data_IF_683137118689
#
_entry.id   IF_683137118689
#
_cell.length_a   1.000
_cell.length_b   1.000
_cell.length_c   1.000
_cell.angle_alpha   90.00
_cell.angle_beta   90.00
_cell.angle_gamma   90.00
#
_symmetry.space_group_name_H-M   'P 1'
#
loop_
_entity.id
_entity.type
_entity.pdbx_description
1 polymer ?
#
# COMPACT_ATOMS: atom_id res chain seq x y z
N UNK A 1 -0.59 10.88 -2.93
CA UNK A 1 -0.04 10.21 -4.10
C UNK A 1 -0.69 9.76 -4.74
N UNK A 2 -1.25 10.86 -5.84
CA UNK A 2 -2.79 10.07 -6.82
C UNK A 2 -1.95 9.33 -7.84
N UNK A 3 -0.73 9.20 -8.82
CA UNK A 3 -0.75 9.30 -9.82
C UNK A 3 0.09 7.31 -9.46
N UNK A 4 0.07 6.74 -10.35
CA UNK A 4 0.19 5.04 -10.28
C UNK A 4 2.21 5.50 -10.61
N UNK A 5 2.55 4.09 -9.12
CA UNK A 5 3.92 3.91 -8.99
C UNK A 5 5.07 4.02 -10.16
N UNK A 6 4.06 3.74 -11.44
CA UNK A 6 5.51 3.83 -12.78
C UNK A 6 4.57 4.50 -13.82
N UNK A 7 3.89 5.46 -13.01
CA UNK A 7 3.69 6.72 -14.07
C UNK A 7 4.59 7.82 -13.93
N UNK A 8 4.48 8.60 -14.82
CA UNK A 8 5.58 9.52 -15.27
C UNK A 8 5.39 10.83 -14.58
N UNK A 9 4.54 11.02 -13.75
CA UNK A 9 4.14 12.38 -12.85
C UNK A 9 5.13 12.33 -11.64
N UNK A 10 6.44 11.42 -11.69
CA UNK A 10 6.99 11.47 -10.42
C UNK A 10 6.99 11.07 -9.39
N UNK A 11 6.28 9.96 -9.12
CA UNK A 11 5.59 9.09 -7.92
C UNK A 11 6.70 7.94 -7.95
N UNK A 12 7.51 7.35 -8.62
CA UNK A 12 8.75 6.91 -8.73
C UNK A 12 10.05 7.57 -8.37
N UNK A 13 10.19 8.44 -8.81
CA UNK A 13 11.04 9.24 -8.23
C UNK A 13 11.60 9.44 -7.20
N UNK A 14 9.88 9.92 -6.71
CA UNK A 14 9.59 10.16 -5.39
C UNK A 14 10.41 8.93 -4.38
N UNK A 15 9.71 8.06 -4.33
CA UNK A 15 10.06 6.84 -3.83
C UNK A 15 11.12 6.36 -4.04
N UNK A 16 12.02 6.53 -5.33
CA UNK A 16 13.41 6.11 -5.24
C UNK A 16 14.41 7.62 -4.72
N UNK A 17 13.94 8.22 -3.91
CA UNK A 17 14.73 9.31 -3.27
C UNK A 17 15.07 8.45 -2.20
N UNK A 18 16.07 8.06 -1.72
CA UNK A 18 16.49 7.71 -0.26
C UNK A 18 16.22 8.71 0.63
N UNK A 19 16.11 9.63 0.47
CA UNK A 19 15.82 10.74 2.14
C UNK A 19 14.11 10.70 2.12
N UNK A 20 13.84 10.29 0.86
CA UNK A 20 12.13 10.74 1.21
C UNK A 20 11.79 9.25 1.78
N UNK A 21 12.48 8.29 0.94
CA UNK A 21 11.93 7.08 1.77
C UNK A 21 12.48 6.57 3.28
N UNK A 22 12.92 7.09 4.02
CA UNK A 22 13.76 7.16 5.02
C UNK A 22 12.71 8.08 5.76
N UNK A 23 12.32 9.06 5.47
CA UNK A 23 11.53 9.95 6.43
C UNK A 23 9.69 9.59 5.93
N UNK A 24 9.41 7.92 5.37
CA UNK A 24 8.22 7.76 4.91
C UNK A 24 7.78 6.66 6.58
N UNK A 25 6.66 7.02 7.27
CA UNK A 25 6.05 5.97 8.41
C UNK A 25 5.45 5.36 8.00
N UNK A 26 4.27 5.06 6.75
CA UNK A 26 3.63 3.77 6.23
C UNK A 26 3.39 3.83 5.09
N UNK A 27 2.86 3.33 4.31
CA UNK A 27 2.90 3.48 2.95
C UNK A 27 1.70 2.10 2.83
N UNK A 28 0.67 2.73 2.22
CA UNK A 28 -0.68 1.89 2.25
C UNK A 28 -0.95 2.12 0.24
N UNK A 29 -1.18 0.54 -0.05
CA UNK A 29 -1.61 0.20 -1.56
C UNK A 29 -2.56 0.11 -2.13
N UNK A 30 -2.84 0.94 -2.89
CA UNK A 30 -4.35 1.43 -3.19
C UNK A 30 -4.31 0.23 -4.75
N UNK A 31 -4.62 -0.91 -5.07
CA UNK A 31 -5.02 -1.33 -6.43
C UNK A 31 -6.13 -2.22 -6.87
N UNK A 32 -6.30 -1.87 -8.18
CA UNK A 32 -7.26 -1.99 -9.03
C UNK A 32 -8.00 -3.46 -8.90
N UNK A 33 -7.05 -4.41 -8.59
CA UNK A 33 -7.38 -6.02 -9.49
C UNK A 33 -5.81 -6.51 -8.11
N UNK A 34 -6.51 -7.80 -8.23
CA UNK A 34 -5.12 -8.53 -7.37
C UNK A 34 -3.59 -8.56 -8.03
N UNK A 35 -4.01 -8.73 -9.47
CA UNK A 35 -2.37 -8.81 -10.51
C UNK A 35 -2.20 -7.15 -10.10
N UNK A 36 -2.81 -6.17 -10.34
CA UNK A 36 -1.97 -4.99 -9.74
C UNK A 36 -1.43 -4.93 -8.23
N UNK A 37 -2.47 -5.26 -7.11
CA UNK A 37 -1.80 -5.55 -6.35
C UNK A 37 -0.24 -6.11 -5.83
N UNK A 38 -0.68 -7.32 -6.49
CA UNK A 38 0.96 -8.39 -6.53
C UNK A 38 2.23 -7.43 -7.27
N UNK A 39 1.93 -6.60 -8.51
CA UNK A 39 2.49 -6.04 -9.33
C UNK A 39 3.05 -4.80 -7.96
N UNK A 40 2.19 -4.57 -7.35
CA UNK A 40 2.47 -3.41 -6.48
C UNK A 40 3.15 -3.24 -5.37
N UNK A 41 2.62 -4.74 -4.68
CA UNK A 41 3.56 -4.87 -3.33
C UNK A 41 4.82 -5.28 -3.81
N UNK A 42 5.45 -5.81 -4.87
CA UNK A 42 6.25 -6.80 -5.34
C UNK A 42 7.44 -5.13 -5.35
N UNK A 43 7.21 -4.30 -6.64
CA UNK A 43 7.67 -3.09 -6.40
C UNK A 43 8.31 -2.48 -5.78
N UNK A 44 7.39 -1.96 -4.50
CA UNK A 44 7.57 -1.43 -3.23
C UNK A 44 8.58 -2.20 -2.41
N UNK A 45 8.28 -3.59 -2.31
CA UNK A 45 9.73 -4.49 -1.62
C UNK A 45 10.77 -4.39 -2.43
N UNK A 46 10.91 -4.76 -3.91
CA UNK A 46 12.44 -4.95 -4.68
C UNK A 46 12.63 -3.76 -4.95
N UNK A 47 12.11 -2.78 -5.53
CA UNK A 47 12.71 -1.50 -6.12
C UNK A 47 12.80 -0.69 -4.94
N UNK A 48 11.84 -0.13 -4.54
CA UNK A 48 11.84 0.60 -3.40
C UNK A 48 12.26 0.36 -1.88
N UNK A 49 12.47 -1.15 -1.88
CA UNK A 49 12.44 -1.57 -0.16
C UNK A 49 11.75 -0.79 0.79
N UNK A 50 10.26 -0.46 0.40
CA UNK A 50 9.47 -0.26 1.52
C UNK A 50 8.11 -1.40 1.52
N UNK A 51 8.22 -1.57 2.56
CA UNK A 51 6.82 -2.53 3.19
C UNK A 51 5.63 -1.86 2.74
N UNK A 52 4.46 -2.26 2.30
CA UNK A 52 3.43 -1.92 2.61
C UNK A 52 2.35 -2.28 3.77
N UNK A 53 2.34 -1.11 5.02
CA UNK A 53 1.43 -1.46 5.61
C UNK A 53 -0.17 -2.32 5.49
N UNK A 54 -0.41 -1.84 3.86
CA UNK A 54 -2.02 -3.05 3.75
C UNK A 54 -1.84 -2.48 2.57
N UNK A 55 -3.08 -2.86 2.03
CA UNK A 55 -3.64 -3.17 0.76
C UNK A 55 -4.82 -3.00 0.70
N UNK A 56 -5.58 -1.79 -0.10
CA UNK A 56 -6.87 -1.25 -0.38
C UNK A 56 -7.04 -0.87 -1.79
N UNK A 57 -8.38 -0.74 -2.24
CA UNK A 57 -8.70 -0.15 -3.27
C UNK A 57 -9.49 -1.04 -4.01
N UNK A 58 -10.25 -1.06 -5.06
CA UNK A 58 -10.93 -2.28 -5.76
C UNK A 58 -10.81 -3.49 -5.80
N UNK A 59 -9.22 -3.75 -5.44
CA UNK A 59 -8.91 -5.50 -5.57
C UNK A 59 -9.45 -6.06 -4.23
N UNK A 60 -9.45 -5.43 -3.27
CA UNK A 60 -10.57 -5.43 -1.78
C UNK A 60 -11.94 -5.92 -2.33
N UNK A 61 -12.85 -5.64 -3.35
CA UNK A 61 -14.09 -5.19 -3.05
C UNK A 61 -14.88 -6.38 -2.55
N UNK A 62 -13.84 -7.79 -3.25
CA UNK A 62 -14.50 -9.19 -2.96
C UNK A 62 -13.63 -10.05 -2.05
N UNK A 63 -14.53 -10.87 -0.80
CA UNK A 63 -13.33 -11.88 -0.54
C UNK A 63 -12.50 -12.56 -0.56
N UNK A 64 -12.29 -13.07 -2.35
CA UNK A 64 -11.49 -13.71 -2.81
C UNK A 64 -10.25 -12.60 -2.75
N UNK A 65 -10.21 -11.67 -3.77
CA UNK A 65 -9.35 -10.51 -3.84
C UNK A 65 -9.02 -10.23 -2.20
N UNK A 66 -9.43 -10.03 -1.37
CA UNK A 66 -9.17 -10.20 0.41
C UNK A 66 -7.72 -10.76 0.58
N UNK A 67 -8.48 -12.21 0.08
CA UNK A 67 -7.56 -13.63 0.69
C UNK A 67 -6.71 -13.89 -0.51
N UNK A 68 -6.75 -13.85 -2.01
CA UNK A 68 -5.17 -13.64 -2.60
C UNK A 68 -3.99 -12.90 -1.86
N UNK A 69 -4.91 -11.46 -1.35
CA UNK A 69 -3.98 -10.72 -1.53
C UNK A 69 -2.60 -10.96 -0.20
N UNK A 70 -3.57 -11.03 0.73
CA UNK A 70 -3.29 -11.89 2.41
C UNK A 70 -2.27 -13.12 2.03
N UNK A 71 -3.01 -14.11 1.45
CA UNK A 71 -2.43 -15.69 1.45
C UNK A 71 -0.84 -15.23 0.51
N UNK A 72 -1.25 -15.04 -0.85
CA UNK A 72 -0.13 -15.01 -1.94
C UNK A 72 0.91 -13.86 -1.32
N UNK A 73 0.89 -12.72 -0.84
CA UNK A 73 1.21 -11.50 -0.91
C UNK A 73 2.03 -11.41 0.58
N UNK A 74 1.34 -11.90 1.44
CA UNK A 74 1.46 -12.00 3.12
C UNK A 74 1.40 -10.18 3.25
N UNK A 75 0.95 -9.56 3.02
CA UNK A 75 0.02 -7.90 3.43
C UNK A 75 -0.69 -8.10 4.28
N UNK A 76 -1.39 -7.30 4.88
CA UNK A 76 -2.90 -6.84 5.27
C UNK A 76 -3.88 -6.28 4.04
N UNK A 77 -5.00 -6.72 4.14
CA UNK A 77 -5.86 -6.12 2.99
C UNK A 77 -7.17 -5.61 3.63
N UNK A 78 -7.38 -4.83 3.31
CA UNK A 78 -8.84 -4.13 4.13
C UNK A 78 -9.45 -3.22 2.64
N UNK A 79 -11.10 -3.64 2.79
CA UNK A 79 -11.37 -2.37 2.23
C UNK A 79 -11.91 -1.17 2.42
N UNK A 80 -11.66 -0.40 2.08
CA UNK A 80 -11.27 0.93 2.96
C UNK A 80 -12.40 1.66 2.76
N UNK A 81 -13.95 1.58 1.81
CA UNK A 81 -15.10 1.45 2.09
C UNK A 81 -16.07 1.12 2.83
N UNK A 82 -15.78 -0.43 2.95
CA UNK A 82 -16.26 -1.78 4.11
C UNK A 82 -16.19 -1.72 5.30
N UNK A 83 -14.38 -1.78 5.12
CA UNK A 83 -13.65 -2.06 6.40
C UNK A 83 -13.28 -1.07 7.15
N UNK A 84 -13.52 0.17 6.75
CA UNK A 84 -12.66 1.54 6.65
C UNK A 84 -11.78 1.57 8.16
N UNK A 85 -12.54 1.02 9.09
CA UNK A 85 -12.27 1.10 10.88
C UNK A 85 -10.68 0.36 10.63
N UNK A 86 -11.31 -1.17 10.36
CA UNK A 86 -10.30 -2.44 10.28
C UNK A 86 -9.08 -1.91 9.57
N UNK A 87 -9.15 -1.02 8.21
CA UNK A 87 -8.17 -0.55 7.92
C UNK A 87 -6.71 0.53 8.45
N UNK A 88 -8.14 0.84 9.28
CA UNK A 88 -6.98 2.33 10.16
C UNK A 88 -6.25 1.84 11.01
N UNK A 89 -6.75 0.88 11.99
CA UNK A 89 -6.38 0.54 13.00
C UNK A 89 -5.37 -0.59 12.73
N UNK A 90 -5.35 -0.95 11.48
CA UNK A 90 -4.00 -1.75 10.84
C UNK A 90 -2.86 -1.00 10.58
N UNK A 91 -3.09 0.39 9.84
CA UNK A 91 -1.98 1.15 9.45
C UNK A 91 -1.69 1.84 11.16
N UNK A 92 -2.49 2.34 12.13
CA UNK A 92 -1.83 3.16 13.02
C UNK A 92 -0.78 2.33 14.16
N UNK A 93 -1.35 0.60 14.18
CA UNK A 93 -0.84 -0.55 14.59
C UNK A 93 0.72 -0.66 14.18
N UNK A 94 0.97 -0.15 12.75
CA UNK A 94 1.93 -0.65 11.71
C UNK A 94 2.76 0.79 12.24
N UNK A 95 2.35 1.52 11.94
CA UNK A 95 3.35 3.26 12.41
C UNK A 95 3.52 3.63 13.70
N UNK A 96 3.05 2.64 14.59
CA UNK A 96 3.47 2.26 16.35
C UNK A 96 3.22 3.86 16.85
N UNK A 97 1.71 4.41 16.35
CA UNK A 97 1.51 5.84 17.00
C UNK A 97 2.55 7.12 17.20
N UNK A 98 3.45 6.66 16.24
CA UNK A 98 4.50 7.88 15.69
C UNK A 98 3.48 9.24 15.50
N UNK A 99 2.53 9.33 15.41
CA UNK A 99 1.34 10.50 15.24
C UNK A 99 1.58 11.36 13.84
N UNK A 100 2.45 9.89 12.44
CA UNK A 100 2.21 10.15 11.23
C UNK A 100 1.83 9.61 10.77
N UNK A 101 0.87 10.21 9.47
CA UNK A 101 -0.02 9.36 8.60
C UNK A 101 1.07 8.87 7.45
N UNK A 102 0.15 7.91 6.99
CA UNK A 102 0.53 6.87 6.05
C UNK A 102 0.73 7.75 4.73
N UNK A 103 1.55 7.32 3.77
CA UNK A 103 0.76 7.74 2.32
C UNK A 103 0.66 6.53 1.42
N UNK A 104 -0.66 7.43 0.92
CA UNK A 104 -1.18 5.95 0.28
C UNK A 104 -0.55 6.04 -1.33
N UNK A 105 -0.30 4.95 -2.29
CA UNK A 105 0.18 5.21 -3.37
C UNK A 105 -0.68 4.19 -4.15
N UNK A 106 -1.22 4.81 -5.56
CA UNK A 106 -1.90 4.03 -6.44
C UNK A 106 -1.04 3.60 -7.36
N UNK A 107 -1.46 2.48 -7.87
CA UNK A 107 -0.57 1.70 -8.67
C UNK A 107 -1.33 2.21 -10.46
#
# INVERSE_FOLDING_TARGET
LGDGILGTYGVDAILDCADIRSALTGVVLSANDPVAAWGGVKLLRERFKVEPCAVTGPSTDNAVGVDIIRQQMNVPAFNALSDGAALGDCVIEAIGLAGKFPVVAAP
#
